data_IF_523569823324
#
_entry.id   IF_523569823324
#
_cell.length_a   1.000
_cell.length_b   1.000
_cell.length_c   1.000
_cell.angle_alpha   90.00
_cell.angle_beta   90.00
_cell.angle_gamma   90.00
#
_symmetry.space_group_name_H-M   'P 1'
#
loop_
_entity.id
_entity.type
_entity.pdbx_description
1 polymer ?
#
# COMPACT_ATOMS: atom_id res chain seq x y z
N UNK A 1 -34.15 -9.65 -42.26
CA UNK A 1 -34.19 -11.25 -41.73
C UNK A 1 -33.52 -12.12 -42.23
N UNK A 2 -32.18 -12.73 -41.49
CA UNK A 2 -31.07 -13.26 -42.26
C UNK A 2 -31.83 -15.09 -41.91
N UNK A 3 -32.06 -15.44 -43.34
CA UNK A 3 -32.06 -16.85 -44.06
C UNK A 3 -31.91 -18.24 -43.45
N UNK A 4 -30.40 -17.40 -42.78
CA UNK A 4 -29.59 -19.19 -42.32
C UNK A 4 -30.15 -19.77 -40.82
N UNK A 5 -31.49 -19.16 -40.29
CA UNK A 5 -31.65 -18.98 -39.13
C UNK A 5 -32.88 -19.71 -39.62
N UNK A 6 -33.16 -21.03 -40.89
CA UNK A 6 -34.35 -21.67 -41.13
C UNK A 6 -34.31 -22.90 -40.73
N UNK A 7 -32.92 -23.84 -39.69
CA UNK A 7 -33.06 -24.51 -38.84
C UNK A 7 -34.20 -25.22 -38.16
N UNK A 8 -35.17 -26.14 -38.48
CA UNK A 8 -36.01 -26.37 -37.33
C UNK A 8 -35.07 -26.67 -35.53
N UNK A 9 -35.37 -25.61 -34.83
CA UNK A 9 -34.53 -25.92 -33.47
C UNK A 9 -35.34 -27.43 -32.62
N UNK A 10 -34.68 -28.12 -32.38
CA UNK A 10 -35.15 -29.11 -31.60
C UNK A 10 -35.39 -28.63 -30.11
N UNK A 11 -36.00 -28.18 -29.83
CA UNK A 11 -36.76 -27.64 -28.29
C UNK A 11 -36.00 -28.70 -27.06
N UNK A 12 -36.06 -30.12 -27.64
CA UNK A 12 -36.48 -30.93 -26.56
C UNK A 12 -34.80 -31.16 -26.19
N UNK A 13 -33.97 -31.23 -27.43
CA UNK A 13 -32.28 -31.30 -27.37
C UNK A 13 -32.06 -30.44 -26.22
N UNK A 14 -32.52 -29.10 -26.71
CA UNK A 14 -31.86 -27.87 -26.11
C UNK A 14 -32.27 -27.81 -24.93
N UNK A 15 -33.46 -28.00 -24.54
CA UNK A 15 -33.69 -28.39 -22.87
C UNK A 15 -33.16 -29.15 -22.41
N UNK A 16 -32.53 -30.41 -22.85
CA UNK A 16 -32.22 -32.06 -21.95
C UNK A 16 -30.43 -31.02 -22.34
N UNK A 17 -29.95 -30.53 -22.90
CA UNK A 17 -28.43 -29.77 -22.76
C UNK A 17 -28.07 -28.92 -21.65
N UNK A 18 -29.33 -28.30 -21.69
CA UNK A 18 -29.43 -27.30 -21.07
C UNK A 18 -29.70 -27.82 -19.59
N UNK A 19 -30.31 -28.91 -19.21
CA UNK A 19 -30.38 -29.04 -18.07
C UNK A 19 -28.85 -29.98 -17.42
N UNK A 20 -28.77 -31.11 -18.16
CA UNK A 20 -27.70 -31.41 -18.13
C UNK A 20 -26.11 -30.54 -17.22
N UNK A 21 -25.93 -29.44 -18.40
CA UNK A 21 -25.65 -28.34 -17.76
C UNK A 21 -25.35 -27.42 -16.53
N UNK A 22 -26.71 -27.55 -16.30
CA UNK A 22 -27.12 -27.07 -14.67
C UNK A 22 -26.67 -28.01 -13.86
N UNK A 23 -26.82 -29.68 -14.17
CA UNK A 23 -26.33 -30.77 -13.15
C UNK A 23 -24.67 -30.69 -13.12
N UNK A 24 -23.86 -30.01 -14.22
CA UNK A 24 -22.75 -30.41 -14.03
C UNK A 24 -22.17 -29.44 -12.96
N UNK A 25 -22.94 -27.66 -13.65
CA UNK A 25 -22.33 -26.58 -12.97
C UNK A 25 -22.29 -26.68 -11.56
N UNK A 26 -23.88 -27.39 -10.78
CA UNK A 26 -23.91 -27.54 -9.51
C UNK A 26 -22.29 -28.78 -8.96
N UNK A 27 -22.71 -29.76 -9.54
CA UNK A 27 -21.59 -30.77 -9.12
C UNK A 27 -20.29 -29.85 -8.89
N UNK A 28 -19.62 -29.28 -9.89
CA UNK A 28 -18.31 -28.41 -10.36
C UNK A 28 -18.85 -27.22 -9.11
N UNK A 29 -19.49 -26.70 -8.51
CA UNK A 29 -19.71 -25.74 -7.54
C UNK A 29 -19.46 -26.94 -6.12
N UNK A 30 -20.00 -27.85 -6.21
CA UNK A 30 -19.98 -28.10 -5.09
C UNK A 30 -18.22 -29.22 -4.72
N UNK A 31 -17.79 -29.50 -5.81
CA UNK A 31 -16.41 -30.06 -5.30
C UNK A 31 -15.89 -28.75 -5.64
N UNK A 32 -15.62 -27.61 -5.64
CA UNK A 32 -15.08 -26.26 -5.52
C UNK A 32 -15.26 -25.63 -4.07
N UNK A 33 -16.56 -25.90 -3.27
CA UNK A 33 -16.94 -25.60 -1.97
C UNK A 33 -16.10 -26.88 -1.08
N UNK A 34 -16.39 -27.72 -1.24
CA UNK A 34 -15.42 -29.16 -0.43
C UNK A 34 -13.73 -28.88 -0.91
N UNK A 35 -13.30 -28.36 -1.56
CA UNK A 35 -11.78 -27.72 -1.98
C UNK A 35 -11.45 -26.79 -1.20
N UNK A 36 -12.28 -25.84 -1.70
CA UNK A 36 -11.79 -24.28 -1.06
C UNK A 36 -12.62 -23.66 0.23
N UNK A 37 -13.21 -24.36 0.56
CA UNK A 37 -13.76 -23.98 1.63
C UNK A 37 -13.24 -24.55 3.33
N UNK A 38 -12.78 -25.13 3.05
CA UNK A 38 -11.72 -25.46 4.49
C UNK A 38 -10.60 -24.55 4.79
N UNK A 39 -10.37 -24.32 3.64
CA UNK A 39 -8.93 -22.78 2.96
C UNK A 39 -9.68 -22.11 3.45
N UNK A 40 -10.99 -21.58 3.22
CA UNK A 40 -11.64 -20.12 3.52
C UNK A 40 -11.62 -19.65 5.09
N UNK A 41 -12.11 -20.83 5.57
CA UNK A 41 -11.89 -21.06 7.00
C UNK A 41 -10.59 -21.13 7.83
N UNK A 42 -9.75 -21.47 7.47
CA UNK A 42 -8.41 -21.11 8.01
C UNK A 42 -7.93 -19.57 7.53
N UNK A 43 -7.80 -19.30 6.58
CA UNK A 43 -7.75 -17.89 6.81
C UNK A 43 -8.67 -16.91 7.40
N UNK A 44 -10.03 -17.06 7.61
CA UNK A 44 -10.70 -16.57 8.32
C UNK A 44 -9.92 -16.35 10.26
N UNK A 45 -9.21 -17.61 10.55
CA UNK A 45 -8.74 -18.18 11.75
C UNK A 45 -7.78 -17.26 11.66
N UNK A 46 -6.39 -17.50 10.80
CA UNK A 46 -5.40 -16.63 10.67
C UNK A 46 -5.55 -15.25 10.86
N UNK A 47 -6.50 -14.48 9.95
CA UNK A 47 -7.02 -13.39 10.13
C UNK A 47 -7.37 -12.89 11.56
N UNK A 48 -8.09 -13.51 12.39
CA UNK A 48 -8.76 -13.15 13.76
C UNK A 48 -7.19 -13.41 14.91
N UNK A 49 -6.55 -14.35 14.43
CA UNK A 49 -5.20 -14.17 15.58
C UNK A 49 -4.72 -13.55 14.98
N UNK A 50 -4.22 -13.08 13.70
CA UNK A 50 -3.55 -11.56 13.63
C UNK A 50 -4.03 -10.15 13.96
N UNK A 51 -4.97 -9.76 13.94
CA UNK A 51 -6.14 -9.44 14.60
C UNK A 51 -5.63 -9.16 16.10
N UNK A 52 -6.15 -9.93 16.95
CA UNK A 52 -5.78 -10.15 18.30
C UNK A 52 -4.15 -9.43 18.66
N UNK A 53 -3.58 -10.28 17.90
CA UNK A 53 -1.59 -9.94 18.27
C UNK A 53 -1.45 -8.37 18.01
N UNK A 54 -1.98 -7.73 16.97
CA UNK A 54 -1.88 -6.20 16.61
C UNK A 54 -2.53 -5.74 17.57
N UNK A 55 -3.68 -6.07 18.76
CA UNK A 55 -4.27 -5.38 19.37
C UNK A 55 -3.28 -5.66 20.65
N UNK A 56 -2.95 -6.72 20.97
CA UNK A 56 -1.84 -6.91 22.54
C UNK A 56 -0.93 -6.43 22.15
N UNK A 57 0.07 -6.21 20.73
CA UNK A 57 1.22 -5.16 20.42
C UNK A 57 0.66 -3.84 20.63
N UNK A 58 -0.38 -2.88 19.97
CA UNK A 58 -0.85 -1.57 20.29
C UNK A 58 -1.25 -1.17 21.85
N UNK A 59 -1.95 -2.32 22.82
CA UNK A 59 -1.77 -2.21 24.00
C UNK A 59 -0.51 -2.06 24.80
N UNK A 60 0.32 -3.09 24.30
CA UNK A 60 1.74 -2.70 24.89
C UNK A 60 2.70 -1.49 24.53
N UNK A 61 2.64 -0.97 23.35
CA UNK A 61 3.22 0.41 22.62
C UNK A 61 2.56 1.16 23.67
N UNK A 62 1.60 1.26 23.58
CA UNK A 62 0.83 2.60 24.61
C UNK A 62 1.02 2.37 26.20
N UNK A 63 1.04 1.05 26.79
CA UNK A 63 2.07 0.88 28.31
C UNK A 63 3.42 1.14 28.68
N UNK A 64 4.20 1.17 27.12
CA UNK A 64 5.55 1.24 27.77
C UNK A 64 6.08 2.88 27.07
N UNK A 65 5.09 3.69 26.36
CA UNK A 65 5.09 5.02 26.42
C UNK A 65 4.45 5.67 27.41
N UNK A 66 4.21 5.38 28.16
CA UNK A 66 4.07 5.95 29.72
C UNK A 66 5.14 5.70 30.38
N UNK A 67 6.25 4.63 30.58
CA UNK A 67 7.98 4.74 30.60
C UNK A 67 8.35 6.31 30.33
N UNK A 68 7.96 7.05 30.51
CA UNK A 68 9.20 8.69 29.94
C UNK A 68 10.52 7.76 31.10
N UNK A 69 11.49 7.46 30.37
CA UNK A 69 12.61 7.26 31.49
C UNK A 69 13.64 8.51 31.95
N UNK A 70 13.28 8.81 33.02
CA UNK A 70 13.89 9.42 34.09
C UNK A 70 15.04 10.38 33.59
N UNK A 71 15.87 8.76 32.70
CA UNK A 71 17.14 9.95 32.85
C UNK A 71 17.27 10.77 31.57
N UNK A 72 16.94 11.93 31.83
CA UNK A 72 17.16 13.40 30.87
C UNK A 72 18.81 14.02 31.56
N UNK A 73 19.48 13.65 30.36
CA UNK A 73 20.65 14.27 30.19
C UNK A 73 20.66 15.67 30.22
N UNK A 74 19.91 16.33 30.96
CA UNK A 74 19.80 17.81 31.04
C UNK A 74 19.59 18.41 32.79
N UNK A 75 20.19 19.30 32.76
CA UNK A 75 20.90 20.37 32.09
C UNK A 75 21.80 19.88 31.21
N UNK A 76 21.69 20.37 29.80
CA UNK A 76 23.08 20.38 28.82
C UNK A 76 24.25 20.72 29.56
N UNK A 77 24.99 20.41 30.34
CA UNK A 77 26.24 21.15 30.42
C UNK A 77 26.84 22.06 29.54
N UNK A 78 27.01 23.02 29.98
CA UNK A 78 27.41 24.10 29.21
C UNK A 78 28.83 24.11 29.09
N UNK A 79 29.31 23.26 27.92
CA UNK A 79 30.20 22.86 28.08
C UNK A 79 31.16 23.67 27.16
N UNK A 80 32.56 24.21 27.03
CA UNK A 80 33.18 24.91 26.18
C UNK A 80 33.04 24.79 24.86
N UNK A 81 32.73 22.95 24.79
CA UNK A 81 33.00 22.30 23.12
C UNK A 81 31.98 23.17 22.18
N UNK A 82 31.29 23.89 22.14
CA UNK A 82 30.70 25.02 21.01
C UNK A 82 31.58 24.97 20.01
N UNK A 83 32.94 24.86 20.04
CA UNK A 83 33.99 24.77 19.28
C UNK A 83 34.34 23.43 18.54
N UNK A 84 34.26 22.49 19.43
CA UNK A 84 33.88 20.89 18.50
C UNK A 84 33.12 20.44 18.11
N UNK A 85 31.58 21.24 18.07
CA UNK A 85 30.13 21.02 17.41
C UNK A 85 31.12 21.77 16.12
N UNK A 86 31.40 22.90 16.24
CA UNK A 86 31.86 24.01 15.02
C UNK A 86 32.93 23.22 14.60
N UNK A 87 33.85 22.54 14.28
CA UNK A 87 34.65 22.03 13.44
C UNK A 87 34.16 20.72 13.22
N UNK A 88 33.41 19.72 13.57
CA UNK A 88 32.44 18.75 13.47
C UNK A 88 31.37 19.18 12.14
N UNK A 89 31.23 20.46 12.14
CA UNK A 89 30.04 20.65 10.70
C UNK A 89 31.08 21.39 9.45
N UNK A 90 32.72 21.15 9.63
CA UNK A 90 33.38 21.44 8.75
C UNK A 90 33.35 20.44 7.66
N UNK A 91 33.31 20.66 6.49
CA UNK A 91 33.53 19.08 5.59
C UNK A 91 34.44 18.31 5.62
N UNK A 92 35.85 19.05 6.08
CA UNK A 92 37.16 18.40 6.03
C UNK A 92 37.16 17.52 6.84
N UNK A 93 36.29 17.39 8.40
CA UNK A 93 36.15 16.98 9.24
C UNK A 93 34.56 16.03 9.51
N UNK A 94 34.29 16.19 8.59
CA UNK A 94 33.27 14.54 8.36
C UNK A 94 34.20 13.59 7.87
N UNK A 95 33.91 12.46 8.68
CA UNK A 95 34.58 11.19 8.88
C UNK A 95 33.44 10.69 7.33
N UNK A 96 34.58 10.41 6.46
CA UNK A 96 33.88 9.36 5.22
C UNK A 96 32.54 8.67 5.53
N UNK A 97 31.46 9.11 5.64
CA UNK A 97 30.06 8.12 6.06
C UNK A 97 30.28 6.34 5.63
N UNK A 98 30.80 5.64 6.39
CA UNK A 98 30.73 3.91 6.81
C UNK A 98 29.52 4.09 6.88
N UNK A 99 28.57 4.04 5.88
CA UNK A 99 27.08 4.03 6.93
C UNK A 99 25.92 3.90 5.39
N UNK A 100 25.40 2.84 5.25
CA UNK A 100 24.23 2.82 4.18
C UNK A 100 23.94 4.61 3.60
N UNK A 101 24.38 4.35 1.98
CA UNK A 101 23.61 5.55 1.28
C UNK A 101 22.61 5.92 1.35
N UNK A 102 22.33 6.79 2.31
CA UNK A 102 21.07 7.71 1.89
C UNK A 102 21.02 8.45 0.81
N UNK A 103 21.10 8.39 -0.31
CA UNK A 103 21.09 8.69 -1.69
C UNK A 103 19.66 10.06 -1.20
N UNK A 104 20.39 11.32 -1.35
CA UNK A 104 19.17 12.41 -1.13
C UNK A 104 18.90 12.52 -2.73
N UNK A 105 17.79 11.64 -2.49
CA UNK A 105 16.73 11.71 -3.44
C UNK A 105 15.88 13.54 -3.74
N UNK A 106 16.78 14.04 -3.94
CA UNK A 106 15.98 15.45 -4.16
C UNK A 106 14.77 14.88 -5.08
N UNK A 107 13.50 15.40 -4.73
CA UNK A 107 12.28 15.30 -5.06
C UNK A 107 11.94 15.88 -6.26
N UNK A 108 12.31 15.62 -7.41
CA UNK A 108 12.72 16.49 -8.44
C UNK A 108 11.36 17.67 -9.04
N UNK A 109 10.25 17.49 -8.49
CA UNK A 109 9.10 18.57 -7.93
C UNK A 109 9.31 19.37 -7.00
N UNK A 110 10.59 19.64 -6.30
CA UNK A 110 10.84 20.90 -5.25
C UNK A 110 11.10 21.61 -6.24
N UNK A 111 12.28 22.10 -7.01
CA UNK A 111 12.61 23.27 -8.19
C UNK A 111 11.68 23.23 -9.11
N UNK A 112 9.74 23.47 -8.40
CA UNK A 112 9.64 24.71 -10.05
C UNK A 112 10.00 25.85 -9.53
N UNK A 113 10.98 26.15 -10.65
CA UNK A 113 11.54 27.27 -11.08
C UNK A 113 10.47 27.76 -11.95
N UNK A 114 9.82 29.13 -11.52
CA UNK A 114 8.70 29.64 -12.09
C UNK A 114 9.69 30.37 -13.36
N UNK A 115 9.43 29.94 -14.53
CA UNK A 115 10.14 30.81 -15.94
C UNK A 115 8.92 31.84 -16.00
N UNK A 116 9.96 33.00 -14.99
CA UNK A 116 9.75 34.55 -16.33
C UNK A 116 9.53 34.59 -17.01
N UNK A 117 8.69 34.71 -17.98
CA UNK A 117 8.27 35.15 -19.56
C UNK A 117 6.95 35.21 -19.28
N UNK A 118 6.31 35.51 -20.64
CA UNK A 118 4.84 35.81 -21.39
C UNK A 118 4.59 34.50 -21.60
N UNK A 119 3.87 34.05 -20.62
CA UNK A 119 3.69 32.96 -21.06
C UNK A 119 2.28 33.18 -21.71
N UNK A 120 1.92 32.41 -22.84
CA UNK A 120 0.66 32.72 -24.05
C UNK A 120 -0.28 32.08 -23.02
N UNK A 121 -1.73 32.91 -22.50
CA UNK A 121 -2.73 32.38 -21.79
C UNK A 121 -3.56 31.55 -22.74
N UNK A 122 -3.63 29.94 -22.33
CA UNK A 122 -4.70 29.64 -22.45
C UNK A 122 -5.89 29.67 -22.64
N UNK A 123 -6.46 29.52 -23.73
CA UNK A 123 -7.92 30.28 -24.42
C UNK A 123 -9.03 29.69 -22.91
N UNK A 124 -10.07 30.56 -22.63
CA UNK A 124 -10.50 30.40 -21.59
C UNK A 124 -11.81 29.04 -21.75
N UNK A 125 -11.18 27.85 -20.50
CA UNK A 125 -12.15 26.75 -20.77
C UNK A 125 -11.04 25.12 -20.56
N UNK A 126 -10.00 25.45 -20.53
CA UNK A 126 -8.26 24.37 -20.49
C UNK A 126 -7.62 25.11 -19.65
N UNK A 127 -8.32 24.52 -18.29
CA UNK A 127 -7.47 24.39 -17.03
C UNK A 127 -7.20 23.21 -16.33
N UNK A 128 -6.66 22.52 -15.59
CA UNK A 128 -6.46 21.53 -14.90
C UNK A 128 -7.06 22.03 -13.58
N UNK A 129 -7.72 21.20 -13.37
CA UNK A 129 -8.93 21.96 -11.73
C UNK A 129 -7.96 21.70 -10.50
N UNK A 130 -7.43 23.01 -9.45
CA UNK A 130 -6.71 22.75 -8.49
C UNK A 130 -7.57 21.95 -7.37
#
# INVERSE_FOLDING_TARGET
MDPRCSKPRDFVAAARNLTEEIKKTRGRQMMWFQTYGPLLEEYENMKKEMTELCEKKHATIVDDSASKDKRSCLPKPETRNREYGWLATKSEFRLEKYGSYMIDLTDPLKKETLLQGDIPLLATGKGLLR
#
